data_IF_055680533006
#
_entry.id   IF_055680533006
#
_cell.length_a   1.000
_cell.length_b   1.000
_cell.length_c   1.000
_cell.angle_alpha   90.00
_cell.angle_beta   90.00
_cell.angle_gamma   90.00
#
_symmetry.space_group_name_H-M   'P 1'
#
loop_
_entity.id
_entity.type
_entity.pdbx_description
1 polymer ?
#
# COMPACT_ATOMS: atom_id res chain seq x y z
N UNK A 1 -3.41 -7.56 10.26
CA UNK A 1 -2.14 -6.96 11.63
C UNK A 1 -2.02 -5.33 10.77
N UNK A 2 -2.18 -4.39 11.68
CA UNK A 2 -1.49 -3.17 11.65
C UNK A 2 0.15 -3.27 11.29
N UNK A 3 0.20 -2.71 9.98
CA UNK A 3 2.13 -2.59 9.95
C UNK A 3 2.46 -1.61 9.93
N UNK A 4 1.84 -0.25 9.60
CA UNK A 4 2.22 0.85 9.53
C UNK A 4 0.86 2.22 9.63
N UNK A 5 1.20 3.28 10.13
CA UNK A 5 0.41 4.41 10.19
C UNK A 5 0.82 5.70 9.62
N UNK A 6 -0.06 6.12 9.11
CA UNK A 6 0.40 7.23 8.03
C UNK A 6 -0.58 8.36 8.14
N UNK A 7 -0.29 9.47 8.09
CA UNK A 7 -0.99 11.29 7.95
C UNK A 7 -1.22 11.14 6.79
N UNK A 8 -2.52 11.92 5.89
CA UNK A 8 -2.25 11.96 5.14
C UNK A 8 -1.04 13.41 4.02
N UNK A 9 -0.82 12.09 2.67
CA UNK A 9 0.68 12.52 2.21
C UNK A 9 2.08 12.65 2.87
N UNK A 10 2.38 11.98 4.34
CA UNK A 10 3.38 11.53 4.86
C UNK A 10 3.67 10.08 4.47
N UNK A 11 5.25 10.00 4.82
CA UNK A 11 5.59 8.55 4.74
C UNK A 11 4.76 7.96 5.53
N UNK A 12 5.06 6.66 5.96
CA UNK A 12 4.27 5.64 6.72
C UNK A 12 5.36 5.61 7.85
N UNK A 13 4.66 5.48 9.19
CA UNK A 13 5.45 5.17 10.76
C UNK A 13 5.28 3.68 10.16
N UNK A 14 6.71 2.98 10.61
CA UNK A 14 6.32 1.57 11.09
C UNK A 14 6.18 0.96 12.43
N UNK A 15 5.00 0.58 12.49
CA UNK A 15 4.75 -0.03 13.67
C UNK A 15 5.98 -1.72 14.04
N UNK A 16 6.52 -2.10 13.81
CA UNK A 16 7.67 -2.95 13.74
C UNK A 16 7.94 -3.47 14.90
N UNK A 17 8.74 -2.40 15.28
CA UNK A 17 8.94 -2.45 16.68
C UNK A 17 8.40 -2.62 17.79
N UNK A 18 6.89 -2.06 18.21
CA UNK A 18 5.98 -2.07 18.82
C UNK A 18 5.50 -3.19 19.38
N UNK A 19 6.34 -3.93 19.96
CA UNK A 19 5.70 -5.06 20.33
C UNK A 19 4.38 -5.01 21.15
N UNK A 20 3.48 -5.53 20.85
CA UNK A 20 1.78 -5.35 21.10
C UNK A 20 1.46 -4.42 22.47
N UNK A 21 1.26 -3.03 22.62
CA UNK A 21 1.43 -2.43 23.53
C UNK A 21 0.39 -3.53 24.82
N UNK A 22 -0.08 -3.99 24.68
CA UNK A 22 -0.80 -4.71 25.56
C UNK A 22 -1.08 -6.29 26.02
N UNK A 23 0.53 -6.64 25.10
CA UNK A 23 0.81 -8.15 25.01
C UNK A 23 -0.25 -8.71 24.06
N UNK A 24 -1.45 -9.03 23.83
CA UNK A 24 -2.25 -9.29 22.53
C UNK A 24 -2.59 -8.44 21.74
N UNK A 25 -2.82 -9.05 20.44
CA UNK A 25 -3.80 -7.91 19.73
C UNK A 25 -4.47 -9.49 19.21
N UNK A 26 -6.20 -8.92 18.91
CA UNK A 26 -7.32 -9.77 18.17
C UNK A 26 -6.58 -9.41 16.49
N UNK A 27 -6.40 -10.32 15.98
CA UNK A 27 -6.06 -10.45 14.36
C UNK A 27 -7.54 -11.59 13.81
N UNK A 28 -8.50 -11.31 14.15
CA UNK A 28 -9.53 -12.52 13.99
C UNK A 28 -10.62 -11.92 12.38
N UNK A 29 -10.41 -10.57 12.16
CA UNK A 29 -10.81 -9.73 11.61
C UNK A 29 -9.95 -8.87 10.50
N UNK A 30 -10.11 -8.85 9.13
CA UNK A 30 -9.52 -8.07 8.35
C UNK A 30 -9.68 -6.66 8.73
N UNK A 31 -8.89 -5.55 8.17
CA UNK A 31 -8.35 -4.47 8.45
C UNK A 31 -9.66 -3.70 7.60
N UNK A 32 -9.87 -2.17 7.65
CA UNK A 32 -10.47 -2.04 6.53
C UNK A 32 -9.93 -1.53 5.31
N UNK A 33 -10.31 -1.61 4.14
CA UNK A 33 -9.62 -1.05 2.93
C UNK A 33 -9.03 0.68 2.84
N UNK A 34 -7.94 0.43 1.93
CA UNK A 34 -8.04 2.40 2.01
C UNK A 34 -8.96 3.21 1.27
N UNK A 35 -8.88 4.49 1.52
CA UNK A 35 -10.39 5.20 0.89
C UNK A 35 -10.14 5.00 -0.42
N UNK A 36 -11.33 5.19 -1.63
CA UNK A 36 -11.64 4.89 -2.73
C UNK A 36 -13.09 5.12 -3.40
N UNK A 37 -12.87 5.49 -4.55
CA UNK A 37 -13.89 5.97 -5.07
C UNK A 37 -15.39 4.35 -5.05
N UNK A 38 -14.71 3.14 -5.29
CA UNK A 38 -15.71 2.31 -5.00
C UNK A 38 -15.93 1.19 -3.63
N UNK A 39 -16.72 1.96 -2.98
CA UNK A 39 -17.48 1.26 -2.14
C UNK A 39 -18.49 0.63 -2.26
N UNK A 40 -18.60 -0.77 -2.51
CA UNK A 40 -19.21 -1.66 -3.57
C UNK A 40 -19.59 -2.91 -2.71
N UNK A 41 -20.36 -3.77 -3.23
CA UNK A 41 -20.24 -5.45 -2.75
C UNK A 41 -19.02 -6.10 -2.63
N UNK A 42 -17.86 -5.27 -2.73
CA UNK A 42 -16.63 -6.35 -2.39
C UNK A 42 -15.74 -5.49 -1.84
N UNK A 43 -15.88 -4.04 -1.28
CA UNK A 43 -15.34 -3.16 -0.19
C UNK A 43 -16.43 -2.67 0.49
N UNK A 44 -16.57 -3.61 1.95
CA UNK A 44 -17.72 -3.56 2.80
C UNK A 44 -17.12 -2.39 3.97
N UNK A 45 -15.75 -2.24 4.38
CA UNK A 45 -15.58 -0.99 5.38
C UNK A 45 -14.38 -0.70 4.64
N UNK A 46 -14.35 1.18 4.57
CA UNK A 46 -12.67 1.78 4.29
C UNK A 46 -12.74 2.50 5.25
N UNK A 47 -10.95 2.92 5.68
CA UNK A 47 -10.90 4.06 6.72
C UNK A 47 -9.48 4.24 6.23
N UNK A 48 -8.98 5.58 6.47
CA UNK A 48 -7.58 5.99 6.12
C UNK A 48 -6.47 5.09 7.52
N UNK A 49 -7.22 4.93 8.23
CA UNK A 49 -5.75 3.52 8.88
C UNK A 49 -6.22 2.24 8.42
N UNK A 50 -5.70 2.29 6.99
CA UNK A 50 -6.21 0.77 6.73
C UNK A 50 -4.78 0.51 6.19
N UNK A 51 -3.51 0.95 6.48
CA UNK A 51 -2.55 0.11 6.79
C UNK A 51 -2.25 -1.32 7.67
N UNK A 52 -2.67 -2.31 6.80
CA UNK A 52 -3.25 -3.56 7.15
C UNK A 52 -2.60 -4.78 6.55
N UNK A 53 -1.98 -5.49 6.60
CA UNK A 53 -1.57 -7.24 6.30
C UNK A 53 -2.46 -8.13 7.35
N UNK A 54 -2.50 -9.41 6.07
CA UNK A 54 -3.24 -10.31 6.74
C UNK A 54 -1.95 -11.44 6.30
N UNK A 55 -2.09 -13.15 7.17
CA UNK A 55 -1.07 -13.91 6.90
C UNK A 55 -2.16 -15.31 7.09
N UNK A 56 -1.73 -15.95 5.79
CA UNK A 56 -2.67 -17.21 6.24
C UNK A 56 -1.30 -17.75 6.43
N UNK A 57 -1.33 -19.34 7.21
CA UNK A 57 -0.42 -20.12 7.62
C UNK A 57 -0.73 -21.58 7.72
N UNK A 58 -0.32 -22.44 7.21
CA UNK A 58 -0.71 -23.84 7.42
C UNK A 58 -0.33 -24.38 8.73
N UNK A 59 -1.69 -24.76 9.34
CA UNK A 59 -1.82 -25.38 10.75
C UNK A 59 -0.74 -26.92 11.11
N UNK A 60 0.00 -27.04 10.45
CA UNK A 60 0.48 -28.95 10.55
C UNK A 60 2.43 -28.08 10.38
N UNK A 61 2.79 -26.79 10.71
CA UNK A 61 4.00 -26.09 11.11
C UNK A 61 4.62 -26.23 12.38
N UNK A 62 5.58 -26.49 12.44
CA UNK A 62 6.75 -26.39 13.14
C UNK A 62 6.65 -25.03 13.66
N UNK A 63 7.39 -24.82 14.87
CA UNK A 63 7.95 -23.80 15.16
C UNK A 63 8.61 -22.83 15.10
N UNK A 64 9.92 -23.70 14.12
CA UNK A 64 11.16 -22.95 13.92
C UNK A 64 11.12 -23.59 12.53
N UNK A 65 9.93 -23.73 11.78
CA UNK A 65 9.71 -23.81 10.25
C UNK A 65 10.40 -22.57 9.72
N UNK A 66 10.80 -22.77 8.56
CA UNK A 66 11.46 -21.72 7.43
C UNK A 66 10.82 -21.73 6.24
N UNK A 67 9.51 -20.99 6.31
CA UNK A 67 8.41 -21.67 4.99
C UNK A 67 8.65 -20.48 4.03
N UNK A 68 8.74 -20.52 2.61
CA UNK A 68 8.34 -19.53 1.74
C UNK A 68 7.30 -18.66 2.34
N UNK A 69 7.70 -16.87 1.62
CA UNK A 69 6.28 -16.25 2.28
C UNK A 69 6.26 -15.62 0.80
N UNK A 70 4.36 -15.76 0.31
CA UNK A 70 4.33 -15.43 -1.03
C UNK A 70 3.21 -14.09 -0.39
N UNK A 71 3.78 -12.94 -0.75
CA UNK A 71 3.11 -11.48 -0.87
C UNK A 71 2.64 -10.68 -1.78
N UNK A 72 0.83 -10.96 -1.60
CA UNK A 72 0.14 -10.13 -2.39
C UNK A 72 0.05 -9.33 -2.54
N UNK A 73 0.45 -8.28 -4.27
CA UNK A 73 0.07 -7.06 -4.06
C UNK A 73 -1.26 -7.00 -4.81
N UNK A 74 -2.40 -6.26 -4.93
CA UNK A 74 -3.17 -6.09 -5.62
C UNK A 74 -3.46 -5.47 -6.45
N UNK A 75 -4.31 -5.58 -7.63
CA UNK A 75 -4.58 -4.94 -8.77
C UNK A 75 -5.54 -3.61 -8.33
N UNK A 76 -5.82 -3.17 -9.02
CA UNK A 76 -6.85 -2.09 -9.35
C UNK A 76 -6.47 0.01 -9.54
N UNK A 77 -5.41 -0.30 -10.16
CA UNK A 77 -4.78 0.92 -11.02
C UNK A 77 -4.20 1.78 -10.33
N UNK A 78 -3.83 1.54 -8.95
CA UNK A 78 -3.73 2.19 -7.95
C UNK A 78 -4.78 2.98 -7.36
N UNK A 79 -5.87 2.79 -7.79
CA UNK A 79 -6.88 3.49 -7.33
C UNK A 79 -7.96 2.97 -6.38
N UNK A 80 -7.85 1.32 -6.60
CA UNK A 80 -9.32 1.06 -6.13
C UNK A 80 -8.49 -0.46 -5.52
N UNK A 81 -8.93 -1.11 -5.00
CA UNK A 81 -8.92 -2.65 -4.22
C UNK A 81 -8.08 -2.77 -3.17
N UNK A 82 -8.21 -3.79 -2.79
CA UNK A 82 -8.12 -4.12 -0.72
C UNK A 82 -7.78 -5.72 -0.52
N UNK A 83 -7.09 -5.93 0.50
CA UNK A 83 -5.87 -7.35 0.94
C UNK A 83 -7.38 -8.05 0.85
N UNK A 84 -8.88 -7.44 1.45
CA UNK A 84 -9.84 -8.18 1.85
C UNK A 84 -11.10 -8.00 1.14
N UNK A 85 -10.79 -7.66 -0.47
CA UNK A 85 -11.72 -7.69 -1.13
C UNK A 85 -13.21 -8.66 -1.05
N UNK A 86 -14.46 -8.63 -1.00
CA UNK A 86 -15.11 -9.71 -0.79
C UNK A 86 -16.07 -10.44 -1.54
N UNK A 87 -16.20 -11.39 -1.51
CA UNK A 87 -17.60 -12.19 -2.39
C UNK A 87 -17.35 -13.06 -3.77
N UNK A 88 -17.01 -14.12 -3.59
CA UNK A 88 -15.94 -14.76 -2.02
C UNK A 88 -15.34 -13.85 -1.86
N UNK A 89 -13.87 -13.98 -0.83
CA UNK A 89 -12.47 -13.71 -0.47
C UNK A 89 -12.06 -13.80 -1.36
N UNK A 90 -11.23 -12.90 -2.17
CA UNK A 90 -10.91 -12.81 -3.92
C UNK A 90 -9.41 -13.31 -3.75
N UNK A 91 -8.98 -12.60 -2.33
CA UNK A 91 -7.27 -12.84 -2.34
C UNK A 91 -7.37 -14.09 -0.94
N UNK A 92 -8.02 -15.24 -1.14
CA UNK A 92 -7.89 -16.44 0.21
C UNK A 92 -6.98 -17.06 -0.22
N UNK A 93 -6.26 -16.60 1.00
CA UNK A 93 -4.37 -17.42 0.74
C UNK A 93 -4.93 -18.73 1.06
N UNK A 94 -5.53 -19.50 1.47
CA UNK A 94 -5.68 -20.52 1.96
C UNK A 94 -6.06 -21.52 0.64
N UNK A 95 -6.51 -21.19 -0.19
CA UNK A 95 -6.52 -21.77 -1.41
C UNK A 95 -5.17 -22.27 -1.59
N UNK A 96 -3.70 -21.47 -1.93
CA UNK A 96 -2.78 -21.39 -2.36
C UNK A 96 -2.07 -22.66 -1.17
N UNK A 97 -2.36 -22.28 -0.41
CA UNK A 97 -1.34 -23.10 1.17
C UNK A 97 -2.25 -24.84 0.81
N UNK A 98 -3.73 -24.94 0.50
CA UNK A 98 -4.35 -26.25 0.32
C UNK A 98 -3.75 -26.94 -0.73
N UNK A 99 -3.29 -26.59 -1.68
CA UNK A 99 -2.35 -26.80 -3.04
C UNK A 99 -1.07 -26.63 -2.76
N UNK A 100 -0.22 -26.63 -1.69
CA UNK A 100 1.11 -26.59 -1.75
C UNK A 100 1.07 -27.15 -0.67
N UNK A 101 1.16 -28.42 -0.49
CA UNK A 101 1.17 -29.50 0.81
C UNK A 101 2.38 -30.19 0.48
N UNK A 102 3.26 -30.24 -0.80
CA UNK A 102 4.91 -30.60 -0.71
C UNK A 102 5.79 -29.65 -0.18
N UNK A 103 5.36 -28.89 -0.24
CA UNK A 103 6.39 -27.43 -0.29
C UNK A 103 5.15 -26.19 0.78
N UNK A 104 5.20 -26.47 1.55
CA UNK A 104 4.43 -25.42 2.59
C UNK A 104 4.72 -23.81 2.12
N UNK A 105 3.82 -22.88 2.34
CA UNK A 105 4.06 -21.45 2.32
C UNK A 105 2.96 -20.83 3.08
N UNK A 106 3.81 -19.78 3.37
CA UNK A 106 3.24 -18.35 4.26
C UNK A 106 2.57 -17.62 2.85
N UNK A 107 1.01 -17.29 3.12
CA UNK A 107 0.81 -16.67 2.18
C UNK A 107 0.28 -15.11 2.71
N UNK A 108 0.50 -13.33 2.55
CA UNK A 108 0.03 -12.86 3.11
C UNK A 108 -0.31 -11.76 2.35
N UNK A 109 -1.18 -11.21 2.62
CA UNK A 109 -1.85 -10.14 1.75
C UNK A 109 -2.08 -8.68 2.57
N UNK A 110 -2.19 -7.59 1.72
CA UNK A 110 -1.74 -6.52 2.17
C UNK A 110 -2.50 -5.35 1.72
N UNK A 111 -3.01 -4.34 2.36
CA UNK A 111 -3.21 -3.08 1.87
C UNK A 111 -2.25 -2.04 1.59
N UNK A 112 -2.59 -0.78 0.45
CA UNK A 112 -1.59 0.24 0.75
C UNK A 112 -2.42 1.33 0.14
N UNK A 113 -2.06 2.94 0.35
CA UNK A 113 -2.28 3.65 0.21
C UNK A 113 -2.82 4.25 -1.36
N UNK A 114 -3.82 4.46 -1.21
CA UNK A 114 -4.69 4.47 -3.56
C UNK A 114 -4.95 5.90 -3.86
N UNK A 115 -5.15 5.96 -4.93
CA UNK A 115 -5.13 7.29 -5.54
C UNK A 115 -5.24 9.02 -5.12
N UNK A 116 -5.91 9.47 -4.89
CA UNK A 116 -5.39 10.89 -4.02
C UNK A 116 -4.57 10.79 -2.80
N UNK A 117 -4.97 9.48 -2.16
CA UNK A 117 -4.14 9.50 -1.08
C UNK A 117 -2.91 8.89 -1.20
N UNK A 118 -2.51 8.43 -1.89
CA UNK A 118 -0.87 7.99 -2.62
C UNK A 118 -0.38 8.93 -3.20
N UNK A 119 -0.95 9.64 -4.93
CA UNK A 119 -0.25 10.05 -5.57
C UNK A 119 -0.13 12.22 -5.74
N UNK A 120 -0.82 12.56 -4.56
CA UNK A 120 -0.42 14.16 -4.64
C UNK A 120 0.92 14.64 -4.23
N UNK A 121 0.93 14.98 -5.42
CA UNK A 121 2.60 15.42 -5.39
C UNK A 121 2.32 17.44 -5.60
N UNK A 122 2.80 18.18 -4.27
CA UNK A 122 2.44 19.76 -4.43
C UNK A 122 3.69 19.45 -3.84
N UNK A 123 4.31 21.01 -4.33
CA UNK A 123 5.58 22.03 -3.60
C UNK A 123 5.92 21.57 -2.17
N UNK A 124 4.55 22.48 -1.52
CA UNK A 124 3.98 22.16 -0.28
C UNK A 124 4.61 21.17 0.39
N UNK A 125 4.33 19.59 0.21
CA UNK A 125 4.43 18.56 0.48
C UNK A 125 5.74 18.14 0.16
N UNK A 126 7.07 18.56 -0.74
CA UNK A 126 8.04 18.16 -1.16
C UNK A 126 8.83 19.45 0.31
N UNK A 127 8.64 20.50 0.26
CA UNK A 127 9.28 21.23 1.67
C UNK A 127 8.76 21.09 2.69
N UNK A 128 7.88 20.41 2.62
CA UNK A 128 7.06 20.14 4.43
C UNK A 128 8.58 19.30 5.01
N UNK A 129 8.98 17.97 4.54
CA UNK A 129 10.24 16.81 5.04
C UNK A 129 10.87 17.01 4.27
N UNK A 130 12.20 17.56 4.86
CA UNK A 130 13.41 17.95 3.96
C UNK A 130 14.36 16.89 4.35
N UNK A 131 13.81 15.13 4.57
CA UNK A 131 14.44 14.50 5.14
C UNK A 131 13.66 13.62 3.91
N UNK A 132 12.66 13.97 3.08
CA UNK A 132 11.80 13.13 2.00
C UNK A 132 11.82 14.40 1.03
N UNK A 133 12.81 14.67 0.13
CA UNK A 133 12.31 15.50 -0.91
C UNK A 133 11.95 15.43 -1.98
N UNK A 134 10.66 15.32 -1.93
CA UNK A 134 9.73 14.44 -2.92
C UNK A 134 8.34 14.18 -2.56
N UNK A 135 7.16 13.74 -3.18
CA UNK A 135 5.65 13.67 -2.83
C UNK A 135 5.08 13.00 -3.77
N UNK A 136 4.23 12.25 -3.49
CA UNK A 136 3.28 10.92 -4.12
C UNK A 136 4.32 9.92 -3.69
N UNK A 137 3.69 8.75 -4.43
CA UNK A 137 4.35 7.23 -4.39
C UNK A 137 4.19 6.81 -2.93
N UNK A 138 3.14 7.41 -2.24
CA UNK A 138 3.05 7.15 -0.73
C UNK A 138 2.79 5.53 -0.80
N UNK A 139 2.43 4.81 -1.54
CA UNK A 139 1.69 3.56 -1.88
C UNK A 139 3.06 2.63 -1.49
N UNK A 140 3.66 3.07 -2.45
CA UNK A 140 5.47 2.24 -2.35
C UNK A 140 5.90 2.44 -1.11
N UNK A 141 5.80 3.23 -0.06
CA UNK A 141 6.45 3.54 0.83
C UNK A 141 5.56 2.29 1.97
N UNK A 142 4.23 2.53 1.79
CA UNK A 142 3.83 1.56 2.66
C UNK A 142 4.16 0.06 2.22
N UNK A 143 3.89 -0.12 0.82
CA UNK A 143 4.75 -1.64 0.31
C UNK A 143 5.65 -1.80 1.15
N UNK A 144 7.12 -0.76 0.94
CA UNK A 144 8.13 -1.04 2.04
C UNK A 144 8.24 -1.63 3.48
N UNK A 145 7.23 -0.80 3.61
CA UNK A 145 6.99 -0.60 5.23
C UNK A 145 5.75 -1.61 5.59
N UNK A 146 5.27 -2.33 4.88
CA UNK A 146 5.17 -3.60 4.73
C UNK A 146 6.09 -4.91 4.72
N UNK A 147 6.66 -4.88 3.31
CA UNK A 147 7.97 -5.72 3.46
C UNK A 147 9.17 -5.45 4.43
N UNK A 148 9.30 -4.66 5.28
CA UNK A 148 10.14 -4.08 6.58
C UNK A 148 9.69 -4.78 7.66
N UNK A 149 7.88 -4.89 7.64
CA UNK A 149 7.01 -5.56 9.39
C UNK A 149 7.22 -7.30 8.87
N UNK A 150 7.24 -7.53 7.22
CA UNK A 150 7.32 -8.86 7.39
C UNK A 150 8.93 -9.47 7.59
N UNK A 151 9.82 -8.89 7.19
CA UNK A 151 11.14 -9.40 7.44
C UNK A 151 11.27 -9.21 8.96
N UNK A 152 11.01 -7.93 9.73
CA UNK A 152 11.09 -8.52 10.75
C UNK A 152 10.36 -9.44 11.71
N UNK A 153 9.36 -9.64 11.26
CA UNK A 153 8.29 -10.94 12.13
C UNK A 153 8.05 -11.88 11.93
N UNK A 154 8.46 -12.03 10.12
CA UNK A 154 7.29 -13.38 9.75
C UNK A 154 7.99 -14.57 10.44
N UNK A 155 9.14 -14.56 10.30
CA UNK A 155 10.19 -16.20 11.61
C UNK A 155 8.91 -16.17 12.80
N UNK A 156 7.81 -16.06 13.54
CA UNK A 156 7.53 -16.16 14.33
C UNK A 156 6.15 -16.51 14.38
N UNK A 157 5.70 -16.57 12.77
CA UNK A 157 5.02 -17.49 11.85
C UNK A 157 5.18 -18.62 11.62
N UNK A 158 6.65 -18.92 11.26
CA UNK A 158 7.46 -19.88 10.84
C UNK A 158 7.92 -19.88 9.31
N UNK A 159 7.99 -18.53 9.44
CA UNK A 159 8.19 -17.62 7.74
C UNK A 159 10.37 -17.88 7.77
N UNK A 160 10.47 -17.71 6.74
CA UNK A 160 11.38 -17.62 6.29
C UNK A 160 12.11 -16.01 5.46
N UNK A 161 12.24 -15.34 6.06
CA UNK A 161 12.50 -13.57 5.96
C UNK A 161 13.52 -13.53 4.53
N UNK A 162 14.54 -14.36 4.75
CA UNK A 162 14.89 -14.90 3.50
C UNK A 162 14.77 -15.22 2.37
N UNK A 163 13.46 -15.88 2.22
CA UNK A 163 12.66 -16.52 0.95
C UNK A 163 11.33 -15.90 1.18
N UNK A 164 11.79 -14.09 1.03
CA UNK A 164 10.02 -13.84 0.73
C UNK A 164 10.30 -13.86 -1.27
N UNK A 165 8.97 -14.03 -1.65
CA UNK A 165 8.48 -13.61 -3.07
C UNK A 165 6.95 -12.78 -2.98
N UNK A 166 7.62 -11.62 -4.21
CA UNK A 166 6.35 -10.69 -4.41
C UNK A 166 5.48 -11.17 -5.37
N UNK A 167 3.78 -11.10 -5.15
CA UNK A 167 3.44 -11.49 -6.71
C UNK A 167 2.03 -10.30 -6.51
N UNK A 168 1.63 -10.34 -7.60
CA UNK A 168 0.27 -9.08 -8.18
C UNK A 168 0.00 -8.76 -9.19
N UNK A 169 -1.30 -8.57 -9.41
CA UNK A 169 -1.83 -8.16 -11.02
C UNK A 169 -1.66 -6.59 -11.20
N UNK A 170 -1.98 -6.90 -12.53
CA UNK A 170 -2.12 -5.57 -13.10
C UNK A 170 -1.23 -4.12 -12.45
N UNK A 171 -2.02 -3.20 -11.56
CA UNK A 171 -1.00 -2.67 -10.87
C UNK A 171 -0.42 -2.92 -9.76
N UNK A 172 -0.43 -4.09 -9.20
CA UNK A 172 0.12 -4.91 -7.97
C UNK A 172 1.42 -5.96 -8.93
N UNK A 173 1.21 -6.40 -10.44
CA UNK A 173 2.08 -7.34 -11.08
C UNK A 173 2.81 -5.57 -11.65
N UNK A 174 2.73 -4.26 -11.93
CA UNK A 174 3.74 -3.08 -12.04
C UNK A 174 4.71 -2.94 -10.42
N UNK A 175 3.57 -3.39 -9.41
CA UNK A 175 4.46 -2.90 -8.01
C UNK A 175 5.24 -3.87 -7.89
N UNK A 176 5.74 -5.29 -7.89
CA UNK A 176 6.38 -6.42 -7.85
C UNK A 176 7.31 -5.30 -8.54
N UNK A 177 7.70 -5.18 -9.60
CA UNK A 177 8.73 -4.55 -10.36
C UNK A 177 9.18 -3.43 -10.02
N UNK A 178 8.19 -2.37 -9.88
CA UNK A 178 8.90 -1.22 -9.50
C UNK A 178 9.94 -0.59 -8.31
N UNK A 179 8.67 -1.93 -7.09
CA UNK A 179 9.47 -2.16 -5.85
C UNK A 179 11.04 -2.05 -6.03
N UNK A 180 11.54 -3.45 -7.11
CA UNK A 180 13.41 -3.61 -7.35
C UNK A 180 13.56 -2.02 -7.72
N UNK A 181 13.18 -1.17 -8.05
CA UNK A 181 14.04 0.11 -8.42
C UNK A 181 13.94 1.29 -7.51
N UNK A 182 13.08 0.99 -5.98
CA UNK A 182 12.97 2.17 -4.96
C UNK A 182 14.69 1.43 -3.89
N UNK A 183 14.93 2.87 -3.65
CA UNK A 183 15.82 2.91 -2.63
C UNK A 183 15.19 2.57 -1.32
N UNK A 184 16.28 1.60 -0.70
CA UNK A 184 15.48 0.66 0.33
C UNK A 184 14.63 -0.64 0.27
N UNK A 185 14.58 -1.17 -0.87
CA UNK A 185 14.17 -1.81 -1.01
C UNK A 185 15.09 -3.40 -0.94
N UNK A 186 16.16 -2.96 -0.86
CA UNK A 186 17.66 -4.46 -0.75
C UNK A 186 17.15 -5.26 0.31
N UNK A 187 17.19 -6.54 -0.27
CA UNK A 187 17.24 -7.69 1.37
C UNK A 187 15.70 -7.40 1.74
N UNK A 188 14.58 -7.10 1.50
CA UNK A 188 13.37 -7.28 1.51
C UNK A 188 12.41 -8.57 1.35
N UNK A 189 13.15 -8.68 -0.04
CA UNK A 189 12.61 -9.96 -0.96
C UNK A 189 13.42 -10.48 -1.91
N UNK A 190 13.07 -11.47 -2.39
CA UNK A 190 14.07 -12.60 -3.19
C UNK A 190 13.85 -12.72 -4.18
N UNK A 191 12.06 -13.08 -5.02
CA UNK A 191 11.46 -13.30 -5.41
C UNK A 191 10.41 -12.43 -6.68
N UNK A 192 10.03 -12.57 -7.53
CA UNK A 192 8.96 -11.47 -7.94
C UNK A 192 8.15 -12.15 -9.33
N UNK A 193 7.10 -12.30 -8.84
CA UNK A 193 5.80 -12.78 -10.44
C UNK A 193 5.31 -11.61 -10.69
N UNK A 194 5.16 -10.77 -12.11
CA UNK A 194 4.14 -9.83 -12.08
C UNK A 194 3.17 -10.49 -12.98
N UNK A 195 1.92 -10.67 -12.76
CA UNK A 195 0.63 -11.18 -13.46
C UNK A 195 0.24 -9.86 -14.38
N UNK A 196 0.27 -10.09 -15.58
CA UNK A 196 -0.59 -8.98 -16.98
C UNK A 196 0.07 -7.66 -16.01
N UNK A 197 1.11 -7.32 -15.47
CA UNK A 197 1.61 -6.06 -14.97
C UNK A 197 2.65 -5.50 -15.61
N UNK A 198 2.91 -5.03 -16.37
CA UNK A 198 4.04 -4.08 -17.25
C UNK A 198 4.75 -3.03 -16.22
N UNK A 199 6.19 -2.88 -15.94
CA UNK A 199 6.52 -2.36 -15.43
C UNK A 199 7.97 -1.75 -16.09
N UNK A 200 8.17 -1.27 -17.36
CA UNK A 200 9.36 -1.42 -18.53
C UNK A 200 8.36 -0.58 -19.65
N UNK A 201 7.85 -0.24 -19.13
CA UNK A 201 6.34 1.33 -20.08
C UNK A 201 6.25 2.59 -19.10
N UNK A 202 7.12 3.60 -20.14
CA UNK A 202 6.95 4.84 -19.29
C UNK A 202 5.70 5.20 -19.38
N UNK A 203 4.66 5.02 -20.09
CA UNK A 203 3.60 5.55 -20.32
C UNK A 203 2.85 5.45 -18.84
N UNK A 204 3.23 4.52 -18.15
CA UNK A 204 2.72 4.08 -16.95
C UNK A 204 2.81 5.30 -15.91
N UNK A 205 3.79 6.20 -15.73
CA UNK A 205 4.90 7.06 -14.84
C UNK A 205 3.79 8.38 -15.51
N UNK A 206 3.95 9.63 -14.70
CA UNK A 206 3.83 10.88 -14.98
C UNK A 206 5.11 11.66 -14.56
N UNK A 207 5.65 12.55 -15.16
CA UNK A 207 6.79 13.36 -14.43
C UNK A 207 6.45 14.75 -13.62
N UNK A 208 7.27 15.21 -12.63
CA UNK A 208 6.63 15.73 -11.73
C UNK A 208 5.94 17.10 -11.83
N UNK A 209 6.39 17.77 -13.27
CA UNK A 209 5.23 18.67 -14.12
C UNK A 209 3.64 18.67 -14.34
N UNK A 210 3.37 17.20 -14.83
CA UNK A 210 2.03 16.97 -14.98
C UNK A 210 1.23 16.57 -13.21
N UNK A 211 2.15 15.89 -12.41
CA UNK A 211 1.86 15.68 -11.12
C UNK A 211 1.75 16.43 -10.24
N UNK A 212 2.37 17.83 -10.37
CA UNK A 212 2.36 19.70 -9.96
C UNK A 212 1.12 19.95 -11.24
N UNK A 213 0.81 19.88 -11.87
CA UNK A 213 -0.27 20.35 -12.18
C UNK A 213 -1.66 20.14 -12.13
N UNK A 214 -1.77 18.55 -12.13
CA UNK A 214 -3.16 17.87 -11.59
C UNK A 214 -3.25 17.98 -10.32
N UNK A 215 -2.24 18.28 -9.11
CA UNK A 215 -2.62 18.10 -8.03
C UNK A 215 -3.00 19.63 -7.50
N UNK A 216 -2.20 20.63 -8.30
CA UNK A 216 -2.74 22.13 -7.91
C UNK A 216 -4.55 22.11 -8.76
N UNK A 217 -4.70 21.52 -9.66
CA UNK A 217 -6.14 21.49 -10.60
C UNK A 217 -7.24 20.74 -9.26
N UNK A 218 -6.92 19.86 -8.15
CA UNK A 218 -7.42 19.32 -6.97
C UNK A 218 -7.49 20.14 -5.67
N UNK A 219 -6.40 20.85 -6.03
CA UNK A 219 -6.30 21.87 -4.48
C UNK A 219 -7.81 23.25 -5.22
N UNK A 220 -7.55 23.31 -5.81
CA UNK A 220 -8.30 24.86 -6.52
C UNK A 220 -9.68 23.90 -6.87
N UNK A 221 -10.25 22.80 -7.20
CA UNK A 221 -11.24 22.23 -7.04
C UNK A 221 -12.24 22.38 -5.82
N UNK A 222 -11.35 22.07 -4.65
CA UNK A 222 -11.49 21.93 -3.43
C UNK A 222 -11.15 23.67 -3.06
N UNK A 223 -11.29 24.39 -3.59
CA UNK A 223 -10.95 25.86 -3.24
C UNK A 223 -9.87 26.34 -2.07
N UNK A 224 -9.05 25.31 -2.14
CA UNK A 224 -7.86 25.63 -1.00
C UNK A 224 -7.08 26.62 -1.45
N UNK A 225 -6.59 27.04 -3.02
CA UNK A 225 -5.93 28.18 -2.98
C UNK A 225 -5.98 29.13 -2.95
N UNK A 226 -7.18 29.77 -2.62
CA UNK A 226 -7.61 31.08 -2.34
C UNK A 226 -8.05 31.52 -1.18
N UNK A 227 -7.59 30.73 -0.22
CA UNK A 227 -8.27 30.99 1.17
C UNK A 227 -6.62 31.49 1.71
N UNK A 228 -6.62 32.80 2.29
CA UNK A 228 -6.01 33.62 3.37
C UNK A 228 -5.42 33.10 4.56
N UNK A 229 -6.01 32.79 4.92
CA UNK A 229 -6.58 32.24 6.96
C UNK A 229 -5.88 30.71 6.93
N UNK A 230 -5.40 30.35 5.83
CA UNK A 230 -5.31 29.18 5.57
C UNK A 230 -3.69 28.49 5.13
N UNK A 231 -2.99 27.30 5.04
CA UNK A 231 -2.29 27.23 4.13
C UNK A 231 -2.87 26.14 2.62
N UNK A 232 -2.19 26.04 1.84
CA UNK A 232 -2.76 25.12 0.93
C UNK A 232 -2.98 23.46 1.73
N UNK A 233 -1.91 22.74 2.14
CA UNK A 233 -1.88 21.71 2.45
C UNK A 233 -3.05 21.46 4.19
N UNK A 234 -3.65 22.57 5.15
CA UNK A 234 -3.90 22.40 5.83
C UNK A 234 -5.85 22.11 5.25
N UNK A 235 -6.24 23.04 4.45
CA UNK A 235 -7.09 23.28 3.23
C UNK A 235 -7.61 21.50 3.18
N UNK A 236 -6.75 21.25 2.68
CA UNK A 236 -6.61 19.52 1.86
C UNK A 236 -6.52 18.79 3.18
N UNK A 237 -6.05 18.65 3.89
CA UNK A 237 -6.02 17.87 5.11
C UNK A 237 -7.49 17.75 6.01
N UNK A 238 -8.21 18.82 5.75
CA UNK A 238 -8.95 18.96 6.37
C UNK A 238 -10.23 18.64 5.58
N UNK A 239 -10.36 18.40 4.24
CA UNK A 239 -10.85 17.96 3.10
C UNK A 239 -11.88 17.04 3.96
N UNK A 240 -13.22 16.72 3.38
CA UNK A 240 -13.34 15.21 4.12
C UNK A 240 -12.64 14.18 2.82
N UNK A 241 -12.92 13.19 3.49
CA UNK A 241 -12.29 11.51 2.24
C UNK A 241 -13.43 11.43 1.25
N UNK A 242 -14.40 11.94 1.17
CA UNK A 242 -15.35 12.28 0.06
C UNK A 242 -15.03 13.38 -0.74
N UNK A 243 -14.64 14.73 -0.18
CA UNK A 243 -14.30 15.87 -1.51
C UNK A 243 -12.94 15.60 -1.82
N UNK A 244 -12.14 14.41 -0.93
CA UNK A 244 -10.75 14.29 -2.12
C UNK A 244 -10.94 13.30 -3.12
N UNK A 245 -11.37 12.44 -2.86
CA UNK A 245 -12.25 11.49 -3.96
C UNK A 245 -12.68 11.74 -5.14
N UNK A 246 -13.95 12.88 -4.67
CA UNK A 246 -14.81 13.40 -5.70
C UNK A 246 -13.67 14.67 -6.49
N UNK A 247 -12.57 15.28 -6.28
CA UNK A 247 -11.86 16.53 -6.72
C UNK A 247 -11.47 15.89 -7.59
N UNK A 248 -10.36 14.14 -7.01
CA UNK A 248 -9.78 13.34 -7.46
C UNK A 248 -10.42 12.84 -9.10
N UNK A 249 -11.33 12.68 -9.41
CA UNK A 249 -12.19 12.60 -10.24
C UNK A 249 -11.45 11.19 -11.35
N UNK A 250 -11.42 11.89 -12.39
CA UNK A 250 -10.46 11.26 -13.86
C UNK A 250 -9.14 11.65 -13.70
N UNK A 251 -8.61 12.92 -12.86
CA UNK A 251 -7.66 13.85 -12.92
C UNK A 251 -6.58 12.24 -13.14
N UNK A 252 -6.20 11.11 -12.18
CA UNK A 252 -5.78 10.53 -12.77
C UNK A 252 -4.05 10.33 -12.39
N UNK A 253 -3.77 10.80 -11.14
CA UNK A 253 -2.46 10.97 -10.90
C UNK A 253 -2.07 9.62 -10.82
N UNK A 254 -0.91 9.18 -11.35
CA UNK A 254 -0.23 8.46 -11.62
C UNK A 254 1.70 8.14 -10.59
N UNK A 255 2.09 7.32 -10.40
CA UNK A 255 3.08 7.16 -9.27
C UNK A 255 4.39 8.27 -10.74
N UNK A 256 4.85 9.05 -9.98
CA UNK A 256 5.92 9.97 -10.32
C UNK A 256 7.16 9.42 -10.35
N UNK A 257 7.93 9.63 -11.43
CA UNK A 257 9.50 9.65 -11.51
C UNK A 257 10.08 11.08 -11.11
N UNK A 258 10.23 10.72 -9.67
CA UNK A 258 10.52 11.78 -8.71
C UNK A 258 12.37 11.97 -8.49
N UNK A 259 13.18 11.00 -8.76
CA UNK A 259 14.75 11.20 -8.67
C UNK A 259 14.94 10.31 -7.32
#
# INVERSE_FOLDING_TARGET
IQYAKANRWQPPVDLASKRFSNGSIEATSFGPCCPQIEANIYITAQDEECLYLNIFTPLNRHKNSLLPVLVWIHGGGFETGCSSQSIPLVYNGTNIIRNSLEQPVIVITMNYRLGIFSDMYLAELVEENIEWPTAGNYNYLDMLSALRWINMNIRDYGGDPNNVLLFGESSGGRAVGDIGALKGSLNLYRHIISQSGSFNSFSFYTNISISLQRSNSIAKKLNCQNNKNETVLECLRKASVNDLIVAYGDDGLRSVIDG
#
